data_IF_116793524040
#
_entry.id   IF_116793524040
#
_cell.length_a   1.000
_cell.length_b   1.000
_cell.length_c   1.000
_cell.angle_alpha   90.00
_cell.angle_beta   90.00
_cell.angle_gamma   90.00
#
_symmetry.space_group_name_H-M   'P 1'
#
loop_
_entity.id
_entity.type
_entity.pdbx_description
1 polymer ?
#
# COMPACT_ATOMS: atom_id res chain seq x y z
N UNK A 1 34.52 46.87 -12.38
CA UNK A 1 33.81 45.46 -12.64
C UNK A 1 34.05 44.89 -11.15
N UNK A 2 32.85 44.22 -10.80
CA UNK A 2 32.50 44.31 -9.47
C UNK A 2 32.80 42.88 -9.62
N UNK A 3 34.27 42.41 -8.69
CA UNK A 3 34.30 40.96 -8.46
C UNK A 3 33.38 40.39 -7.54
N UNK A 4 32.62 39.35 -8.16
CA UNK A 4 32.12 38.08 -7.66
C UNK A 4 32.58 37.25 -7.09
N UNK A 5 33.14 37.48 -5.23
CA UNK A 5 33.72 37.09 -4.58
C UNK A 5 32.84 35.49 -4.51
N UNK A 6 31.84 35.47 -3.87
CA UNK A 6 30.39 34.85 -3.92
C UNK A 6 30.39 33.21 -4.27
N UNK A 7 30.51 33.83 -5.98
CA UNK A 7 30.19 32.67 -6.90
C UNK A 7 31.88 31.76 -6.63
N UNK A 8 33.46 32.14 -7.18
CA UNK A 8 34.20 31.34 -6.81
C UNK A 8 34.59 31.02 -5.28
N UNK A 9 34.15 31.45 -3.94
CA UNK A 9 33.83 30.66 -2.68
C UNK A 9 33.25 29.59 -2.94
N UNK A 10 31.95 29.65 -3.57
CA UNK A 10 30.90 28.51 -3.33
C UNK A 10 31.29 27.46 -4.65
N UNK A 11 32.27 27.96 -5.58
CA UNK A 11 32.75 26.86 -6.47
C UNK A 11 33.73 25.92 -5.70
N UNK A 12 34.96 26.26 -4.85
CA UNK A 12 35.69 25.67 -4.15
C UNK A 12 35.11 25.48 -3.06
N UNK A 13 34.06 25.50 -2.24
CA UNK A 13 33.35 24.83 -1.36
C UNK A 13 32.68 23.61 -1.97
N UNK A 14 32.17 23.66 -2.99
CA UNK A 14 31.66 22.37 -3.59
C UNK A 14 32.73 21.27 -3.94
N UNK A 15 33.59 21.74 -4.36
CA UNK A 15 34.82 21.14 -4.80
C UNK A 15 35.33 20.37 -3.61
N UNK A 16 35.79 20.93 -2.67
CA UNK A 16 36.54 20.37 -1.46
C UNK A 16 35.16 19.73 -0.33
N UNK A 17 33.92 19.93 -0.62
CA UNK A 17 32.75 19.27 0.13
C UNK A 17 32.40 17.97 -0.19
N UNK A 18 31.69 17.57 0.91
CA UNK A 18 30.97 16.55 0.64
C UNK A 18 29.97 16.43 -0.40
N UNK A 19 29.78 15.37 -1.22
CA UNK A 19 28.86 15.87 -2.11
C UNK A 19 26.97 15.38 -1.39
N UNK A 20 26.00 16.72 -1.40
CA UNK A 20 24.68 16.22 -1.09
C UNK A 20 24.07 15.30 -1.40
N UNK A 21 24.50 14.61 -2.72
CA UNK A 21 23.96 13.54 -3.16
C UNK A 21 24.57 12.18 -2.65
N UNK A 22 23.74 10.98 -2.39
CA UNK A 22 23.69 9.73 -2.05
C UNK A 22 24.05 8.91 -3.61
N UNK A 23 25.19 8.12 -2.96
CA UNK A 23 25.70 6.73 -3.69
C UNK A 23 24.62 6.01 -4.21
N UNK A 24 23.23 6.10 -5.14
CA UNK A 24 22.44 4.70 -5.40
C UNK A 24 22.79 4.18 -6.28
N UNK A 25 22.97 2.54 -6.53
CA UNK A 25 21.99 2.04 -5.13
C UNK A 25 22.99 1.54 -4.27
N UNK A 26 23.93 2.29 -3.63
CA UNK A 26 25.24 1.35 -3.14
C UNK A 26 24.52 2.09 -1.76
N UNK A 27 24.12 3.52 -1.06
CA UNK A 27 23.60 4.25 -0.15
C UNK A 27 21.94 4.03 -0.47
N UNK A 28 21.22 3.34 0.07
CA UNK A 28 19.80 3.63 0.40
C UNK A 28 18.95 5.04 1.19
N UNK A 29 18.62 5.57 0.57
CA UNK A 29 17.36 6.56 1.45
C UNK A 29 16.84 5.77 2.89
N UNK A 30 17.01 6.51 4.01
CA UNK A 30 16.20 6.19 5.24
C UNK A 30 15.16 6.54 5.06
N UNK A 31 14.05 6.14 4.75
CA UNK A 31 12.44 6.91 4.70
C UNK A 31 12.40 6.53 6.34
N UNK A 32 11.17 8.19 6.68
CA UNK A 32 10.32 8.42 7.69
C UNK A 32 9.21 7.27 7.94
N UNK A 33 9.07 7.37 9.26
CA UNK A 33 7.57 6.41 9.22
C UNK A 33 6.42 7.02 8.70
N UNK A 34 6.09 8.54 8.63
CA UNK A 34 5.53 9.10 8.02
C UNK A 34 5.33 8.72 6.50
N UNK A 35 6.86 8.53 5.98
CA UNK A 35 6.54 8.10 4.31
C UNK A 35 5.57 6.74 3.81
N UNK A 36 4.56 7.41 2.84
CA UNK A 36 3.71 6.82 2.24
C UNK A 36 4.33 5.99 1.71
N UNK A 37 4.39 4.50 1.42
CA UNK A 37 5.23 3.99 0.35
C UNK A 37 4.20 2.46 -0.13
N UNK A 38 4.66 1.58 -0.17
CA UNK A 38 3.66 0.25 -0.92
C UNK A 38 2.50 0.14 0.37
N UNK A 39 1.17 -0.52 -0.33
CA UNK A 39 0.20 -0.83 0.20
C UNK A 39 0.19 -2.46 0.31
N UNK A 40 0.17 -3.05 1.81
CA UNK A 40 0.32 -4.29 2.07
C UNK A 40 -1.41 -5.26 2.45
N UNK A 41 -1.31 -5.93 2.07
CA UNK A 41 -2.59 -6.44 2.85
C UNK A 41 -2.41 -7.95 3.26
N UNK A 42 -2.89 -8.34 4.64
CA UNK A 42 -2.91 -9.01 5.31
C UNK A 42 -4.37 -10.15 4.85
N UNK A 43 -4.08 -10.61 4.02
CA UNK A 43 -5.01 -11.39 3.15
C UNK A 43 -6.01 -12.34 3.95
N UNK A 44 -5.83 -13.17 5.05
CA UNK A 44 -6.20 -13.83 6.00
C UNK A 44 -7.57 -12.93 6.72
N UNK A 45 -7.05 -12.04 6.65
CA UNK A 45 -8.63 -10.57 7.84
C UNK A 45 -9.52 -10.45 6.88
N UNK A 46 -9.07 -9.98 5.28
CA UNK A 46 -9.71 -9.65 4.44
C UNK A 46 -11.16 -10.06 4.44
N UNK A 47 -12.19 -9.82 4.18
CA UNK A 47 -13.46 -9.98 3.98
C UNK A 47 -13.97 -9.39 2.66
N UNK A 48 -13.01 -9.07 1.87
CA UNK A 48 -13.66 -9.02 0.42
C UNK A 48 -14.96 -7.93 -0.28
N UNK A 49 -14.76 -6.75 0.87
CA UNK A 49 -15.82 -6.08 0.58
C UNK A 49 -16.16 -4.95 -0.14
N UNK A 50 -14.95 -4.44 -1.31
CA UNK A 50 -14.83 -4.33 -2.05
C UNK A 50 -15.08 -2.61 -2.20
N UNK A 51 -14.68 -2.09 -0.96
CA UNK A 51 -14.66 -0.81 -0.51
C UNK A 51 -12.94 0.06 -0.43
N UNK A 52 -12.03 -0.63 -0.38
CA UNK A 52 -11.04 -0.27 -1.04
C UNK A 52 -10.81 -0.26 -1.97
N UNK A 53 -11.99 -0.63 -3.16
CA UNK A 53 -11.77 -0.78 -4.93
C UNK A 53 -12.30 0.31 -5.17
N UNK A 54 -14.05 0.63 -4.22
CA UNK A 54 -14.33 1.50 -4.32
C UNK A 54 -14.24 3.13 -4.15
N UNK A 55 -13.12 3.69 -3.47
CA UNK A 55 -12.59 4.56 -2.70
C UNK A 55 -11.22 4.66 -3.21
N UNK A 56 -11.03 4.15 -4.18
CA UNK A 56 -9.67 4.65 -4.95
C UNK A 56 -9.95 5.42 -5.97
N UNK A 57 -8.92 6.47 -5.83
CA UNK A 57 -9.27 7.67 -6.94
C UNK A 57 -8.57 7.09 -8.28
N UNK A 58 -7.63 6.43 -8.03
CA UNK A 58 -6.91 5.86 -9.46
C UNK A 58 -7.06 4.75 -10.24
N UNK A 59 -8.30 3.87 -9.52
CA UNK A 59 -8.85 2.45 -9.37
C UNK A 59 -7.59 1.37 -9.96
N UNK A 60 -6.39 1.70 -8.75
CA UNK A 60 -5.23 0.92 -8.62
C UNK A 60 -5.95 -0.35 -8.25
N UNK A 61 -6.65 -0.54 -7.47
CA UNK A 61 -7.46 -1.56 -6.88
C UNK A 61 -8.21 -3.09 -7.50
N UNK A 62 -8.34 -3.93 -7.44
CA UNK A 62 -9.49 -5.06 -8.11
C UNK A 62 -9.92 -5.75 -7.00
N UNK A 63 -10.75 -6.11 -6.47
CA UNK A 63 -11.31 -7.41 -5.75
C UNK A 63 -12.51 -8.41 -6.09
N UNK A 64 -11.78 -9.36 -6.36
CA UNK A 64 -13.01 -10.57 -6.50
C UNK A 64 -12.93 -11.25 -5.19
N UNK A 65 -14.14 -11.32 -5.04
CA UNK A 65 -15.16 -11.95 -3.58
C UNK A 65 -15.60 -13.32 -4.47
N UNK A 66 -15.53 -13.54 -6.01
CA UNK A 66 -15.39 -14.99 -5.83
C UNK A 66 -14.81 -15.61 -5.67
N UNK A 67 -13.31 -15.43 -6.31
CA UNK A 67 -11.83 -15.84 -6.32
C UNK A 67 -11.33 -15.65 -4.66
N UNK A 68 -11.64 -15.06 -4.09
CA UNK A 68 -11.17 -14.63 -3.11
C UNK A 68 -9.57 -14.03 -3.00
N UNK A 69 -9.59 -13.04 -4.11
CA UNK A 69 -8.69 -12.43 -4.86
C UNK A 69 -8.64 -10.76 -3.91
N UNK A 70 -7.52 -10.32 -4.07
CA UNK A 70 -6.75 -8.85 -3.56
C UNK A 70 -5.96 -8.55 -4.84
N UNK A 71 -6.14 -7.65 -5.60
CA UNK A 71 -5.10 -7.01 -6.86
C UNK A 71 -4.68 -5.47 -6.53
N UNK A 72 -3.29 -5.35 -6.77
CA UNK A 72 -3.04 -3.69 -6.59
C UNK A 72 -2.35 -3.47 -7.67
N UNK A 73 -2.77 -2.54 -8.57
CA UNK A 73 -1.20 -2.47 -9.73
C UNK A 73 -0.49 -0.85 -9.02
N UNK A 74 0.80 -1.44 -8.93
CA UNK A 74 1.10 -0.17 -8.36
C UNK A 74 1.78 1.01 -9.39
N UNK A 75 1.78 0.41 -10.65
CA UNK A 75 2.05 1.61 -11.82
C UNK A 75 0.87 2.45 -12.01
N UNK A 76 -0.31 2.18 -11.17
CA UNK A 76 -1.68 3.08 -11.45
C UNK A 76 -1.77 3.98 -9.72
N UNK A 77 -1.09 3.37 -8.69
CA UNK A 77 -1.43 3.64 -7.35
C UNK A 77 -0.43 5.01 -7.11
N UNK A 78 -0.95 6.22 -6.93
CA UNK A 78 -1.00 7.59 -6.33
C UNK A 78 -0.45 7.19 -4.87
N UNK A 79 -0.34 6.43 -3.86
CA UNK A 79 -0.16 5.90 -2.63
C UNK A 79 -1.41 6.87 -1.66
N UNK A 80 -2.02 7.15 -2.00
CA UNK A 80 -3.28 8.41 -1.38
C UNK A 80 -3.62 7.79 0.36
N UNK A 81 -2.98 6.50 0.63
CA UNK A 81 -3.60 6.04 1.66
C UNK A 81 -5.19 5.27 1.96
N UNK A 82 -5.87 6.01 1.17
CA UNK A 82 -7.35 6.18 1.45
C UNK A 82 -7.64 4.82 1.45
N UNK A 83 -7.96 3.60 1.11
CA UNK A 83 -7.78 2.16 1.07
C UNK A 83 -7.63 2.01 2.46
N UNK A 84 -6.42 2.23 3.11
CA UNK A 84 -6.35 2.07 4.31
C UNK A 84 -7.00 2.48 5.48
N UNK A 85 -7.31 4.03 4.80
CA UNK A 85 -8.24 3.94 6.31
C UNK A 85 -9.68 3.89 5.75
N UNK A 86 -10.22 3.12 4.65
CA UNK A 86 -11.48 2.73 4.22
C UNK A 86 -11.98 1.92 4.56
N UNK A 87 -10.84 0.85 5.15
CA UNK A 87 -10.89 -0.53 5.64
C UNK A 87 -11.46 -0.91 7.23
N UNK A 88 -12.61 -1.26 6.78
CA UNK A 88 -13.53 -2.25 8.32
C UNK A 88 -12.61 -2.57 9.07
N UNK A 89 -12.26 -3.75 8.52
CA UNK A 89 -10.94 -4.91 9.06
C UNK A 89 -9.87 -4.41 9.46
N UNK A 90 -9.26 -3.39 8.66
CA UNK A 90 -7.91 -2.88 9.14
C UNK A 90 -7.08 -4.21 8.65
N UNK A 91 -7.05 -4.24 7.74
CA UNK A 91 -6.37 -5.53 6.65
C UNK A 91 -5.46 -4.56 5.98
N UNK A 92 -5.30 -4.03 5.25
CA UNK A 92 -4.39 -3.08 4.81
C UNK A 92 -3.39 -2.31 5.68
N UNK A 93 -2.45 -2.29 5.25
CA UNK A 93 -0.79 -1.51 5.82
C UNK A 93 -0.20 -0.56 4.73
N UNK A 94 0.12 0.09 5.15
CA UNK A 94 1.20 1.19 4.39
C UNK A 94 2.67 1.25 4.63
N UNK A 95 3.40 0.69 4.22
CA UNK A 95 4.75 0.50 4.61
C UNK A 95 5.60 2.09 4.20
N UNK A 96 6.67 2.11 4.63
CA UNK A 96 7.53 3.03 4.32
C UNK A 96 8.46 2.86 3.20
N UNK A 97 8.15 1.36 3.08
CA UNK A 97 8.82 1.59 1.27
C UNK A 97 8.26 1.25 0.21
N UNK A 98 8.65 1.85 -0.83
CA UNK A 98 7.69 1.91 -2.34
C UNK A 98 8.11 0.30 -3.11
N UNK A 99 7.14 0.67 -3.71
CA UNK A 99 7.11 -0.67 -4.92
C UNK A 99 8.62 -0.89 -5.44
N UNK A 100 9.29 -1.96 -5.82
CA UNK A 100 10.75 -2.06 -6.38
C UNK A 100 10.34 -1.60 -8.29
N UNK A 101 11.15 -1.12 -8.62
CA UNK A 101 11.04 -0.76 -10.47
C UNK A 101 10.94 -2.27 -10.87
N UNK A 102 9.64 -1.95 -11.63
CA UNK A 102 9.44 -3.20 -12.69
C UNK A 102 9.53 -2.65 -13.92
N UNK A 103 10.05 -3.75 -14.82
CA UNK A 103 10.27 -3.55 -16.56
C UNK A 103 8.77 -3.42 -17.30
N UNK A 104 7.89 -4.10 -16.98
CA UNK A 104 6.88 -4.15 -17.56
C UNK A 104 5.67 -4.42 -16.49
N UNK A 105 4.37 -4.02 -17.33
CA UNK A 105 3.17 -3.54 -16.55
C UNK A 105 2.63 -4.88 -16.08
N UNK A 106 3.29 -5.91 -15.89
CA UNK A 106 2.41 -7.48 -15.74
C UNK A 106 3.38 -7.58 -14.23
N UNK A 107 3.98 -6.59 -14.30
CA UNK A 107 5.24 -6.88 -13.27
C UNK A 107 4.81 -6.34 -12.00
N UNK A 108 3.91 -4.93 -12.05
CA UNK A 108 3.71 -4.20 -11.63
C UNK A 108 2.20 -4.35 -10.86
N UNK A 109 1.82 -5.31 -11.49
CA UNK A 109 0.52 -6.04 -10.30
C UNK A 109 0.81 -6.69 -9.61
N UNK A 110 0.37 -6.71 -8.17
CA UNK A 110 0.20 -7.89 -6.83
C UNK A 110 -0.85 -8.55 -6.68
N UNK A 111 -0.52 -9.68 -6.95
CA UNK A 111 -2.13 -10.58 -6.14
C UNK A 111 -1.86 -11.28 -4.86
N UNK A 112 -2.73 -10.80 -4.14
CA UNK A 112 -2.94 -11.43 -2.68
C UNK A 112 -4.21 -12.59 -2.85
N UNK A 113 -4.01 -13.97 -2.95
CA UNK A 113 -5.08 -14.54 -3.06
C UNK A 113 -4.55 -15.48 -1.73
N UNK A 114 -6.30 -15.68 -1.37
CA UNK A 114 -5.93 -17.02 -0.04
C UNK A 114 -5.93 -18.54 -0.53
N UNK A 115 -5.15 -19.10 -0.33
CA UNK A 115 -4.45 -20.29 -0.49
C UNK A 115 -5.86 -21.26 -0.39
N UNK A 116 -5.83 -22.21 -1.65
CA UNK A 116 -6.84 -22.69 -1.67
C UNK A 116 -7.20 -24.02 -0.36
N UNK A 117 -8.30 -24.00 -0.03
CA UNK A 117 -9.23 -24.42 1.18
C UNK A 117 -8.49 -23.35 2.11
N UNK A 118 -8.44 -22.35 2.85
CA UNK A 118 -8.81 -21.41 3.31
C UNK A 118 -10.04 -20.98 3.52
N UNK A 119 -10.76 -21.25 4.58
CA UNK A 119 -11.72 -20.06 4.98
C UNK A 119 -11.75 -18.58 5.34
N UNK A 120 -12.22 -18.04 3.90
CA UNK A 120 -11.73 -15.77 4.49
C UNK A 120 -12.80 -15.68 5.39
N UNK A 121 -12.18 -14.72 6.46
CA UNK A 121 -12.96 -14.21 7.68
C UNK A 121 -14.24 -14.17 7.49
N UNK A 122 -14.97 -13.25 6.38
CA UNK A 122 -16.23 -12.93 6.53
C UNK A 122 -17.32 -14.32 6.62
N UNK A 123 -16.54 -15.51 6.35
CA UNK A 123 -17.65 -17.15 6.08
C UNK A 123 -17.46 -17.47 7.22
N UNK A 124 -16.07 -16.98 8.43
CA UNK A 124 -15.91 -17.60 10.03
C UNK A 124 -17.09 -16.65 10.37
N UNK A 125 -17.28 -15.38 10.48
CA UNK A 125 -18.04 -14.23 10.89
C UNK A 125 -19.34 -14.45 10.80
N UNK A 126 -19.87 -14.97 9.55
CA UNK A 126 -21.23 -15.65 9.34
C UNK A 126 -21.20 -17.12 10.37
N UNK A 127 -20.83 -18.11 10.18
CA UNK A 127 -20.35 -19.26 11.30
C UNK A 127 -21.07 -18.68 12.62
N UNK A 128 -20.31 -17.61 13.39
CA UNK A 128 -20.02 -17.53 14.38
C UNK A 128 -21.13 -16.62 14.56
N UNK A 129 -21.81 -15.61 13.88
CA UNK A 129 -23.57 -15.29 13.67
C UNK A 129 -24.53 -15.69 13.63
N UNK A 130 -24.16 -17.46 12.85
CA UNK A 130 -25.31 -18.17 12.39
C UNK A 130 -25.88 -19.32 13.94
N UNK A 131 -26.58 -18.43 14.79
CA UNK A 131 -27.49 -18.80 15.67
C UNK A 131 -28.95 -17.78 15.49
N UNK A 132 -29.77 -18.00 14.68
CA UNK A 132 -31.42 -16.94 14.77
C UNK A 132 -31.82 -16.97 16.43
N UNK A 133 -31.52 -15.99 16.99
CA UNK A 133 -32.33 -15.97 17.77
C UNK A 133 -33.98 -16.51 17.99
N UNK A 134 -34.09 -17.27 17.99
CA UNK A 134 -36.27 -17.25 18.09
C UNK A 134 -36.49 -16.63 18.67
N UNK A 135 -37.36 -15.59 18.15
CA UNK A 135 -38.07 -14.93 19.07
C UNK A 135 -39.71 -15.69 19.16
N UNK A 136 -39.40 -15.83 20.73
CA UNK A 136 -40.53 -16.73 21.26
C UNK A 136 -41.37 -15.41 21.43
N UNK A 137 -42.59 -15.42 20.29
CA UNK A 137 -43.81 -15.01 20.80
C UNK A 137 -44.67 -15.91 21.72
N UNK A 138 -44.49 -15.14 23.10
CA UNK A 138 -45.60 -15.12 23.73
C UNK A 138 -46.89 -14.31 23.56
N UNK A 139 -48.17 -15.08 23.59
CA UNK A 139 -49.18 -14.16 23.18
C UNK A 139 -49.81 -13.91 25.14
#
# INVERSE_FOLDING_TARGET
MKRFPGISKTLIKSLVGKPATLNYPQQKRTYTDATRGKVGNEIERCIFCRLCERNCPTGALSVSKERNEWEIDSLKCCLCRRCVEVCPVKCLSMDNVYFPAVKTRAEGKYLSALPPGAVPAYQKAKEAAGKPKEVKSDL
#
